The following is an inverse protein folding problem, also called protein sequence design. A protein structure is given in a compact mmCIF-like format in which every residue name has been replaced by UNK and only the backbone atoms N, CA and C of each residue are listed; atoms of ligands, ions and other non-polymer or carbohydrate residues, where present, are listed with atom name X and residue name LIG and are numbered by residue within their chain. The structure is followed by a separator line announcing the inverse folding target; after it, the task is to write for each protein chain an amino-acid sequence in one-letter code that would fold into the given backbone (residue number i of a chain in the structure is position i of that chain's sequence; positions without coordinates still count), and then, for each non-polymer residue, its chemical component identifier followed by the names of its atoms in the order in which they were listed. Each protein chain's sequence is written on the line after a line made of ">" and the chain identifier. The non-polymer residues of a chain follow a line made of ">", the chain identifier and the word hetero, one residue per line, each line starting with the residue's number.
data_IF_110422821742
#
_entry.id   IF_110422821742
#
_cell.length_a   1.000
_cell.length_b   1.000
_cell.length_c   1.000
_cell.angle_alpha   90.00
_cell.angle_beta   90.00
_cell.angle_gamma   90.00
#
_symmetry.space_group_name_H-M   'P 1'
#
loop_
_entity.id
_entity.type
_entity.pdbx_description
1 polymer ?
#
# COMPACT_ATOMS: atom_id res chain seq x y z
N UNK A 1 24.05 21.19 -15.30
CA UNK A 1 24.89 19.60 -15.29
C UNK A 1 23.64 18.86 -14.62
N UNK A 2 23.00 18.09 -15.39
CA UNK A 2 21.76 17.33 -15.08
C UNK A 2 22.31 16.01 -14.20
N UNK A 3 22.17 15.82 -13.10
CA UNK A 3 22.77 14.27 -12.46
C UNK A 3 21.11 13.36 -12.53
N UNK A 4 21.07 12.69 -14.09
CA UNK A 4 19.99 12.14 -14.49
C UNK A 4 20.39 10.74 -13.42
N UNK A 5 19.40 10.02 -12.51
CA UNK A 5 19.83 9.43 -10.87
C UNK A 5 19.51 8.29 -12.26
N UNK A 6 19.86 7.66 -12.17
CA UNK A 6 19.58 6.22 -12.96
C UNK A 6 18.82 5.55 -12.18
N UNK A 7 17.27 5.64 -12.42
CA UNK A 7 16.37 4.58 -12.15
C UNK A 7 16.63 3.39 -11.82
N UNK A 8 16.35 2.19 -10.83
CA UNK A 8 16.85 1.08 -10.26
C UNK A 8 16.78 0.00 -11.78
N UNK A 9 17.47 -0.77 -11.68
CA UNK A 9 17.25 -1.90 -12.57
C UNK A 9 16.65 -3.50 -11.89
N UNK A 10 15.63 -3.57 -11.75
CA UNK A 10 14.75 -4.51 -11.19
C UNK A 10 13.36 -4.53 -12.31
N UNK A 11 12.89 -5.48 -12.39
CA UNK A 11 12.32 -5.84 -13.09
C UNK A 11 11.06 -5.91 -11.89
N UNK A 12 9.58 -4.61 -12.07
CA UNK A 12 8.68 -4.55 -11.44
C UNK A 12 7.16 -6.11 -12.07
N UNK A 13 6.65 -6.43 -11.13
CA UNK A 13 5.63 -7.39 -11.45
C UNK A 13 4.55 -7.27 -10.77
N UNK A 14 3.33 -6.57 -11.68
CA UNK A 14 1.78 -6.61 -11.30
C UNK A 14 1.06 -7.54 -11.41
N UNK A 15 0.24 -7.67 -9.96
CA UNK A 15 -1.03 -9.14 -9.76
C UNK A 15 -2.25 -7.54 -9.28
N UNK A 16 -3.00 -8.01 -10.37
CA UNK A 16 -4.69 -6.74 -9.99
C UNK A 16 -5.49 -8.13 -9.91
N UNK A 17 -5.37 -8.58 -10.88
CA UNK A 17 -6.42 -10.14 -10.92
C UNK A 17 -6.80 -10.60 -9.34
N UNK A 18 -7.79 -10.74 -9.05
CA UNK A 18 -8.53 -11.09 -7.54
C UNK A 18 -8.39 -12.75 -7.34
N UNK A 19 -8.34 -13.03 -7.98
CA UNK A 19 -7.94 -14.37 -7.96
C UNK A 19 -6.65 -14.88 -8.18
N UNK A 20 -5.85 -13.98 -8.54
CA UNK A 20 -3.98 -14.22 -8.48
C UNK A 20 -3.45 -13.81 -7.27
N UNK A 21 -4.70 -13.09 -6.46
CA UNK A 21 -3.50 -12.11 -5.36
C UNK A 21 -2.80 -12.97 -4.39
N UNK A 22 -3.71 -13.95 -3.79
CA UNK A 22 -3.45 -15.44 -2.89
C UNK A 22 -2.44 -15.94 -3.39
N UNK A 23 -2.12 -17.08 -4.61
CA UNK A 23 -1.21 -17.24 -4.81
C UNK A 23 -0.10 -17.02 -4.80
N UNK A 24 0.46 -15.53 -5.68
CA UNK A 24 1.28 -14.44 -5.71
C UNK A 24 2.29 -14.23 -4.74
N UNK A 25 1.20 -14.48 -3.47
CA UNK A 25 1.62 -14.12 -1.99
C UNK A 25 2.38 -15.19 -1.34
N UNK A 26 1.90 -16.66 -1.91
CA UNK A 26 2.31 -17.73 -1.28
C UNK A 26 3.77 -17.81 -2.01
N UNK A 27 3.52 -17.71 -3.72
CA UNK A 27 4.57 -18.21 -3.84
C UNK A 27 5.88 -17.04 -3.72
N UNK A 28 5.88 -15.92 -3.05
CA UNK A 28 6.75 -15.00 -2.54
C UNK A 28 7.44 -15.67 -1.46
N UNK A 29 6.56 -16.32 -0.19
CA UNK A 29 6.70 -16.48 1.04
C UNK A 29 7.28 -18.08 0.29
N UNK A 30 6.80 -19.03 -0.23
CA UNK A 30 7.96 -20.26 -0.88
C UNK A 30 9.18 -19.64 -1.25
N UNK A 31 9.11 -18.70 -2.26
CA UNK A 31 11.07 -18.99 -3.19
C UNK A 31 11.58 -18.37 -1.48
N UNK A 32 11.08 -17.66 -1.05
CA UNK A 32 12.16 -17.21 0.29
C UNK A 32 13.07 -18.83 1.37
N UNK A 33 14.30 -18.60 1.17
CA UNK A 33 15.47 -19.40 1.59
C UNK A 33 16.24 -19.30 3.16
N UNK A 34 16.28 -18.17 3.62
CA UNK A 34 16.68 -17.93 4.98
C UNK A 34 16.48 -17.01 5.52
N UNK A 35 15.79 -15.68 5.11
CA UNK A 35 14.55 -14.85 5.99
C UNK A 35 13.75 -14.46 5.11
N UNK A 36 12.40 -14.26 6.10
CA UNK A 36 11.20 -13.29 5.28
C UNK A 36 11.08 -12.23 6.27
N UNK A 37 11.22 -10.89 6.04
CA UNK A 37 10.37 -9.87 6.21
C UNK A 37 9.16 -9.66 6.05
N UNK A 38 8.63 -9.65 7.18
CA UNK A 38 7.03 -9.49 6.91
C UNK A 38 6.16 -8.38 7.62
N UNK A 39 5.75 -7.43 7.02
CA UNK A 39 4.91 -6.67 7.48
C UNK A 39 3.41 -6.18 7.28
N UNK A 40 2.69 -6.47 8.42
CA UNK A 40 1.32 -6.93 8.54
C UNK A 40 0.26 -6.09 9.64
N UNK A 41 -0.58 -5.57 8.99
CA UNK A 41 -1.76 -4.87 9.78
C UNK A 41 -2.56 -5.95 10.42
N UNK A 42 -3.47 -6.52 9.32
CA UNK A 42 -4.83 -7.72 9.77
C UNK A 42 -4.12 -9.05 8.58
N UNK A 43 -4.35 -10.46 9.32
CA UNK A 43 -4.02 -11.21 8.78
C UNK A 43 -5.28 -12.72 9.32
N UNK A 44 -6.19 -12.67 8.60
CA UNK A 44 -7.23 -14.11 8.81
C UNK A 44 -7.51 -15.15 8.03
N UNK A 45 -6.49 -14.98 6.68
CA UNK A 45 -6.32 -16.20 6.06
C UNK A 45 -5.73 -17.12 6.02
N UNK A 46 -5.75 -18.36 6.49
CA UNK A 46 -5.01 -19.51 7.10
C UNK A 46 -4.09 -20.14 5.97
N UNK A 47 -4.50 -19.72 4.69
CA UNK A 47 -3.27 -20.52 3.97
C UNK A 47 -2.27 -19.65 4.11
N UNK A 48 -2.21 -17.97 4.25
CA UNK A 48 -1.40 -17.35 4.59
C UNK A 48 -0.62 -17.78 5.76
N UNK A 49 -1.30 -18.07 6.75
CA UNK A 49 -0.27 -18.66 8.66
C UNK A 49 0.58 -20.10 8.23
N UNK A 50 -0.25 -21.23 7.53
CA UNK A 50 0.12 -21.77 6.49
C UNK A 50 1.82 -21.79 6.19
N UNK A 51 1.75 -21.04 5.36
CA UNK A 51 2.83 -21.31 5.05
C UNK A 51 4.08 -20.20 5.74
N UNK A 52 3.30 -19.43 6.49
CA UNK A 52 4.60 -18.84 7.51
C UNK A 52 5.14 -19.98 8.12
N UNK A 53 4.17 -21.01 8.66
CA UNK A 53 4.67 -22.26 9.44
C UNK A 53 5.22 -22.87 8.59
N UNK A 54 4.97 -23.32 7.36
CA UNK A 54 5.98 -24.11 6.41
C UNK A 54 7.15 -23.13 5.97
N UNK A 55 7.23 -22.05 6.37
CA UNK A 55 8.36 -21.00 6.01
C UNK A 55 9.45 -21.42 7.31
N UNK A 56 9.13 -21.74 8.40
CA UNK A 56 9.99 -21.68 9.66
C UNK A 56 10.41 -23.24 9.90
N UNK A 57 9.38 -24.16 9.17
CA UNK A 57 9.94 -25.26 9.17
C UNK A 57 10.98 -25.50 8.14
N UNK A 58 11.27 -24.99 7.27
CA UNK A 58 12.28 -24.86 5.74
C UNK A 58 13.31 -24.46 6.34
N UNK A 59 13.47 -23.73 7.83
CA UNK A 59 14.87 -23.23 8.61
C UNK A 59 14.44 -21.77 8.15
N UNK A 60 13.63 -20.81 7.59
CA UNK A 60 13.65 -19.44 7.11
C UNK A 60 13.33 -18.57 8.26
N UNK A 61 14.26 -17.75 8.83
CA UNK A 61 13.97 -16.71 9.48
C UNK A 61 12.66 -15.66 9.38
N UNK A 62 11.56 -15.87 10.01
CA UNK A 62 10.74 -15.48 9.63
C UNK A 62 10.45 -14.24 10.45
N UNK A 63 10.59 -13.19 10.59
CA UNK A 63 10.81 -11.77 11.48
C UNK A 63 9.38 -11.12 10.49
N UNK A 64 8.21 -11.06 11.87
CA UNK A 64 7.18 -10.29 11.56
C UNK A 64 6.97 -8.82 12.44
N UNK A 65 6.69 -7.88 11.98
CA UNK A 65 6.56 -6.66 12.36
C UNK A 65 4.79 -6.45 12.16
N UNK A 66 3.94 -6.10 13.57
CA UNK A 66 2.64 -6.59 13.74
C UNK A 66 1.85 -5.39 14.18
N UNK A 67 0.65 -4.85 13.97
CA UNK A 67 0.08 -3.67 14.21
C UNK A 67 -0.06 -3.83 15.82
N UNK A 68 -0.19 -3.41 16.87
CA UNK A 68 -0.90 -3.14 17.91
C UNK A 68 -2.35 -2.99 18.47
N UNK A 69 -2.74 -2.51 17.25
CA UNK A 69 -4.20 -1.76 16.94
C UNK A 69 -4.68 -2.04 16.02
N UNK A 70 -5.99 -2.53 16.08
CA UNK A 70 -6.77 -2.20 14.49
C UNK A 70 -8.17 -2.12 15.48
N UNK A 71 -8.79 -1.31 14.68
CA UNK A 71 -10.47 -1.19 15.38
C UNK A 71 -10.99 -2.27 15.35
N UNK A 72 -12.04 -3.14 16.17
CA UNK A 72 -12.83 -4.59 15.94
C UNK A 72 -11.66 -5.62 16.07
N UNK A 73 -10.45 -5.44 16.20
CA UNK A 73 -9.34 -6.02 15.97
C UNK A 73 -8.66 -6.76 17.28
N UNK A 74 -8.74 -6.12 18.00
CA UNK A 74 -7.67 -6.37 19.35
C UNK A 74 -7.67 -7.70 19.83
N UNK A 75 -8.76 -8.51 20.30
CA UNK A 75 -8.54 -9.90 20.42
C UNK A 75 -7.89 -10.73 19.67
N UNK A 76 -8.76 -10.51 17.96
CA UNK A 76 -8.00 -11.27 17.06
C UNK A 76 -6.27 -11.06 16.81
N UNK A 77 -5.74 -10.06 17.22
CA UNK A 77 -4.57 -9.60 16.53
C UNK A 77 -3.43 -9.79 18.04
N UNK A 78 -4.07 -10.25 19.32
CA UNK A 78 -3.30 -10.85 20.43
C UNK A 78 -3.46 -12.21 20.40
N UNK A 79 -4.22 -13.08 19.52
CA UNK A 79 -4.59 -14.56 18.83
C UNK A 79 -3.75 -14.86 17.86
N UNK A 80 -3.51 -13.90 17.11
CA UNK A 80 -2.91 -13.66 15.48
C UNK A 80 -1.20 -13.92 16.40
N UNK A 81 -1.02 -12.75 17.54
CA UNK A 81 0.30 -12.89 17.65
C UNK A 81 1.01 -13.50 17.93
N UNK A 82 0.06 -14.60 18.95
CA UNK A 82 0.32 -15.73 19.72
C UNK A 82 0.45 -17.03 18.84
N UNK A 83 -0.34 -16.82 17.89
CA UNK A 83 -0.31 -18.03 17.27
C UNK A 83 1.06 -17.97 16.39
N UNK A 84 1.39 -16.99 15.57
CA UNK A 84 2.49 -17.11 14.77
C UNK A 84 3.33 -17.22 15.87
N UNK A 85 3.58 -16.65 17.15
CA UNK A 85 4.76 -17.07 18.02
C UNK A 85 5.13 -18.64 17.98
N UNK A 86 4.12 -19.21 18.04
CA UNK A 86 3.61 -20.67 18.33
C UNK A 86 4.32 -21.38 17.09
N UNK A 87 3.92 -20.84 16.15
CA UNK A 87 4.85 -21.52 14.69
C UNK A 87 5.96 -21.32 14.68
N UNK A 88 6.86 -20.50 15.61
CA UNK A 88 7.76 -20.13 15.70
C UNK A 88 8.61 -19.08 14.66
N UNK A 89 7.97 -18.02 14.44
CA UNK A 89 8.14 -16.68 13.82
C UNK A 89 8.36 -15.81 14.65
N UNK A 90 9.66 -14.57 14.78
CA UNK A 90 10.10 -13.65 15.48
C UNK A 90 8.78 -12.54 15.21
N UNK A 91 7.90 -12.63 16.12
CA UNK A 91 6.80 -11.74 16.17
C UNK A 91 7.14 -10.16 17.11
N UNK A 92 7.01 -9.11 16.46
CA UNK A 92 7.47 -7.94 17.18
C UNK A 92 6.56 -6.76 16.78
N UNK A 93 5.95 -6.86 18.01
CA UNK A 93 4.33 -5.96 18.19
C UNK A 93 4.91 -4.49 17.76
N UNK A 94 4.41 -3.36 16.60
CA UNK A 94 5.20 -1.81 16.64
C UNK A 94 4.88 -1.43 17.80
N UNK A 95 5.91 -1.01 18.13
CA UNK A 95 6.09 0.11 19.63
C UNK A 95 5.53 1.88 19.61
N UNK A 96 4.66 1.65 19.11
CA UNK A 96 4.25 3.36 18.99
C UNK A 96 3.00 3.90 20.02
N UNK A 97 3.10 4.46 20.77
CA UNK A 97 1.54 4.87 21.16
C UNK A 97 0.81 6.15 20.63
N UNK A 98 1.59 7.02 19.57
CA UNK A 98 1.26 7.89 18.84
C UNK A 98 1.42 7.82 17.33
N UNK A 99 1.85 6.68 16.76
CA UNK A 99 1.42 6.17 15.20
C UNK A 99 1.12 5.05 14.98
N UNK A 100 0.35 4.59 14.22
CA UNK A 100 -0.65 3.55 13.80
C UNK A 100 0.18 3.24 12.86
N UNK A 101 0.54 1.37 12.89
CA UNK A 101 1.06 0.78 11.90
C UNK A 101 -0.13 0.32 10.63
N UNK A 102 0.39 0.75 9.50
CA UNK A 102 -0.51 0.17 8.32
C UNK A 102 0.05 -0.18 7.02
N UNK A 103 1.72 -0.04 7.22
CA UNK A 103 2.38 -0.70 5.79
C UNK A 103 2.30 -2.23 5.87
N UNK A 104 1.99 -2.43 4.58
CA UNK A 104 1.98 -3.83 3.87
C UNK A 104 2.82 -4.51 3.10
N UNK A 105 3.78 -5.28 3.71
CA UNK A 105 4.89 -5.47 2.35
C UNK A 105 5.88 -6.73 2.85
N UNK A 106 6.47 -7.54 2.00
CA UNK A 106 7.07 -8.80 2.12
C UNK A 106 8.60 -8.49 1.49
N UNK A 107 9.48 -8.73 2.20
CA UNK A 107 10.56 -9.06 1.79
C UNK A 107 11.15 -10.27 2.16
N UNK A 108 11.68 -10.96 0.98
CA UNK A 108 11.99 -12.54 0.69
C UNK A 108 13.66 -12.34 0.89
N UNK A 109 14.15 -12.52 1.85
CA UNK A 109 15.97 -13.11 1.33
C UNK A 109 16.56 -11.45 0.99
N UNK A 110 16.91 -11.22 -0.26
CA UNK A 110 17.58 -9.91 -0.77
C UNK A 110 16.63 -9.66 -1.97
N UNK A 111 15.56 -10.07 -1.47
CA UNK A 111 14.68 -9.91 -3.01
C UNK A 111 14.26 -11.17 -3.51
N UNK A 112 13.02 -10.70 -3.93
CA UNK A 112 12.06 -10.10 -4.22
C UNK A 112 11.13 -9.08 -3.33
N UNK A 113 10.94 -8.00 -3.16
CA UNK A 113 9.97 -7.73 -2.02
C UNK A 113 8.81 -7.35 -2.69
N UNK A 114 7.49 -7.01 -1.52
CA UNK A 114 6.16 -7.02 -1.88
C UNK A 114 5.91 -6.07 -1.85
N UNK A 115 5.18 -4.54 -2.27
CA UNK A 115 4.16 -3.59 -1.87
C UNK A 115 3.14 -3.96 -2.36
N UNK A 116 2.07 -3.54 -1.21
CA UNK A 116 0.36 -4.25 -1.69
C UNK A 116 -0.30 -3.22 -0.50
N UNK A 117 -1.48 -2.87 -1.32
CA UNK A 117 -2.88 -2.32 -0.70
C UNK A 117 -3.37 -3.21 0.46
N UNK A 118 -3.16 -4.33 0.14
CA UNK A 118 -4.42 -5.54 0.70
C UNK A 118 -3.49 -5.84 2.44
N UNK A 119 -4.86 -6.02 2.96
CA UNK A 119 -4.60 -6.69 4.38
C UNK A 119 -4.75 -8.26 3.76
N UNK A 120 -3.56 -9.02 4.41
CA UNK A 120 -4.01 -10.54 4.62
C UNK A 120 -5.09 -11.22 4.88
N UNK A 121 -6.12 -10.79 4.56
CA UNK A 121 -7.52 -11.08 4.98
C UNK A 121 -7.79 -11.65 3.49
N UNK A 122 -9.31 -12.96 4.24
CA UNK A 122 -9.82 -13.78 2.95
C UNK A 122 -10.57 -12.96 2.37
N UNK A 123 -11.45 -12.09 3.28
CA UNK A 123 -11.94 -10.57 2.16
C UNK A 123 -11.38 -9.52 1.61
N UNK A 124 -9.93 -8.89 2.00
CA UNK A 124 -9.54 -9.02 0.87
C UNK A 124 -8.52 -9.47 -0.36
N UNK A 125 -8.49 -10.90 -0.49
CA UNK A 125 -8.47 -11.62 -1.43
C UNK A 125 -9.62 -12.23 -2.02
N UNK A 126 -10.59 -12.43 -1.85
CA UNK A 126 -12.06 -12.56 -2.42
C UNK A 126 -13.11 -11.44 -3.12
N UNK A 127 -12.86 -10.26 -1.72
CA UNK A 127 -14.11 -9.55 -2.39
C UNK A 127 -13.74 -7.75 -2.62
N UNK A 128 -12.55 -7.86 -2.68
CA UNK A 128 -11.72 -6.02 -2.75
C UNK A 128 -11.17 -6.16 -4.05
N UNK A 129 -11.08 -5.04 -4.81
CA UNK A 129 -9.63 -4.75 -5.46
C UNK A 129 -8.63 -4.22 -4.86
N UNK A 130 -7.73 -4.66 -4.88
CA UNK A 130 -6.16 -4.47 -4.23
C UNK A 130 -5.28 -4.89 -5.26
N UNK A 131 -3.98 -4.17 -5.24
CA UNK A 131 -2.98 -4.35 -6.45
C UNK A 131 -1.47 -5.16 -5.21
N UNK A 132 -1.44 -5.51 -6.11
CA UNK A 132 0.41 -5.97 -5.46
C UNK A 132 1.16 -5.82 -6.64
N UNK A 133 2.47 -5.10 -5.69
CA UNK A 133 3.73 -4.91 -6.67
C UNK A 133 4.94 -5.39 -6.32
N UNK A 134 5.46 -6.32 -7.04
CA UNK A 134 6.49 -7.34 -6.77
C UNK A 134 7.49 -6.33 -7.14
N UNK A 135 8.98 -5.96 -7.04
CA UNK A 135 9.93 -5.21 -7.04
C UNK A 135 11.20 -6.08 -6.99
N UNK A 136 12.43 -6.03 -7.76
CA UNK A 136 13.98 -6.82 -7.96
C UNK A 136 14.33 -5.60 -7.14
N UNK A 137 14.01 -4.35 -7.34
CA UNK A 137 15.21 -3.30 -7.52
C UNK A 137 15.82 -3.24 -5.98
N UNK A 138 17.12 -2.96 -5.93
CA UNK A 138 17.68 -3.05 -4.57
C UNK A 138 17.14 -2.16 -3.91
N UNK A 139 17.18 -0.96 -4.14
CA UNK A 139 16.38 0.50 -3.73
C UNK A 139 15.25 -0.24 -2.59
N UNK A 140 14.58 -1.01 -3.39
CA UNK A 140 13.09 -0.79 -2.89
C UNK A 140 13.33 -1.91 -1.75
N UNK A 141 13.76 -2.94 -1.80
CA UNK A 141 14.22 -3.98 -1.43
C UNK A 141 15.44 -3.62 -0.02
N UNK A 142 16.38 -3.05 -0.25
CA UNK A 142 16.98 -2.27 0.96
C UNK A 142 16.22 -1.21 1.92
N UNK A 143 15.76 -0.57 1.10
CA UNK A 143 14.63 1.04 1.49
C UNK A 143 13.05 0.23 2.58
N UNK A 144 12.72 -1.49 2.11
CA UNK A 144 11.83 -1.54 2.95
C UNK A 144 12.73 -1.96 4.10
N UNK A 145 13.71 -3.42 3.87
CA UNK A 145 14.43 -4.17 4.73
C UNK A 145 14.83 -2.54 6.27
N UNK A 146 15.65 -1.38 5.53
CA UNK A 146 15.61 -0.69 6.84
C UNK A 146 14.67 0.10 7.24
N UNK A 147 13.60 -0.16 6.58
CA UNK A 147 12.49 0.79 7.49
C UNK A 147 11.61 -0.07 8.56
N UNK A 148 12.29 -1.75 8.28
CA UNK A 148 11.70 -2.64 9.34
C UNK A 148 12.59 -2.49 10.33
N UNK A 149 13.94 -2.53 10.38
CA UNK A 149 14.81 -1.91 11.26
C UNK A 149 14.54 -1.04 12.08
N UNK A 150 14.01 0.11 11.21
CA UNK A 150 13.88 1.10 12.07
C UNK A 150 12.59 1.29 12.81
N UNK A 151 11.58 0.59 12.22
CA UNK A 151 10.15 0.13 12.87
C UNK A 151 10.16 -0.30 14.12
N UNK A 152 11.15 -1.48 14.03
CA UNK A 152 11.39 -2.07 15.49
C UNK A 152 12.24 -1.50 16.32
N UNK A 153 12.96 -0.58 16.35
CA UNK A 153 13.90 -0.09 17.32
C UNK A 153 13.26 1.33 17.69
N UNK A 154 13.12 2.24 17.01
CA UNK A 154 12.84 3.77 16.74
C UNK A 154 12.03 4.58 15.78
N UNK A 155 10.93 3.93 15.94
CA UNK A 155 9.55 3.91 14.78
C UNK A 155 9.10 5.66 15.02
N UNK A 156 9.30 6.06 15.87
CA UNK A 156 8.82 7.67 16.24
C UNK A 156 10.31 8.43 15.56
N UNK A 157 11.02 8.09 15.24
CA UNK A 157 12.49 8.89 14.46
C UNK A 157 12.23 9.27 13.35
N UNK A 158 12.55 10.51 12.85
CA UNK A 158 12.44 10.38 11.55
C UNK A 158 13.32 9.59 10.53
N UNK A 159 13.06 8.85 9.46
CA UNK A 159 13.67 7.76 8.68
C UNK A 159 14.73 8.81 7.41
N UNK A 160 15.87 8.37 7.39
CA UNK A 160 16.37 8.76 6.43
C UNK A 160 17.14 7.99 5.21
N UNK A 161 17.67 8.35 4.25
CA UNK A 161 18.37 7.06 3.19
C UNK A 161 17.03 6.30 2.01
N UNK A 162 15.70 6.50 2.31
CA UNK A 162 14.67 6.18 1.53
C UNK A 162 14.87 6.65 0.25
N UNK A 163 15.00 6.52 -1.11
CA UNK A 163 15.46 6.46 -2.33
C UNK A 163 13.90 7.40 -2.58
N UNK A 164 13.81 7.90 -3.93
CA UNK A 164 12.41 7.84 -5.02
C UNK A 164 11.79 7.23 -4.85
N UNK A 165 11.90 5.74 -5.06
CA UNK A 165 11.11 4.95 -5.36
C UNK A 165 10.31 4.50 -4.31
N UNK A 166 10.67 4.14 -2.80
CA UNK A 166 9.42 4.15 -2.10
C UNK A 166 9.48 5.45 -1.32
N UNK A 167 8.01 5.17 -1.35
CA UNK A 167 7.14 7.03 -0.39
C UNK A 167 6.79 5.90 0.97
N UNK A 168 7.21 6.72 1.96
CA UNK A 168 6.68 6.37 3.20
C UNK A 168 6.21 7.60 4.17
N UNK A 169 4.87 6.96 4.45
CA UNK A 169 4.48 7.99 5.88
C UNK A 169 4.67 7.62 7.25
N UNK A 170 4.87 8.69 7.93
CA UNK A 170 4.51 10.05 7.67
C UNK A 170 5.59 10.90 7.34
N UNK A 171 6.41 10.47 6.95
CA UNK A 171 7.72 11.46 6.85
C UNK A 171 7.96 12.27 5.33
N UNK A 172 7.89 11.91 4.08
CA UNK A 172 7.87 12.06 3.12
C UNK A 172 7.01 11.95 2.23
N UNK A 173 5.76 11.24 2.55
CA UNK A 173 4.48 10.92 2.29
C UNK A 173 3.56 12.29 1.62
N UNK A 174 3.52 13.11 2.68
CA UNK A 174 2.67 14.05 2.02
C UNK A 174 3.59 15.35 1.08
N UNK A 175 4.36 15.47 1.85
CA UNK A 175 4.97 16.45 0.17
C UNK A 175 5.43 15.23 -0.92
N UNK A 176 5.87 14.05 -1.10
CA UNK A 176 5.94 13.83 -2.38
C UNK A 176 4.96 13.41 -2.93
N UNK A 177 4.10 13.28 -2.70
CA UNK A 177 2.90 12.94 -3.38
C UNK A 177 1.93 14.45 -3.50
N UNK A 178 1.69 15.10 -2.92
CA UNK A 178 1.63 16.68 -3.17
C UNK A 178 2.24 17.20 -4.43
N UNK A 179 3.92 16.90 -4.27
CA UNK A 179 4.59 17.53 -5.87
C UNK A 179 4.35 17.03 -6.93
N UNK A 180 3.99 15.46 -7.00
CA UNK A 180 3.84 14.69 -7.80
C UNK A 180 2.42 15.52 -8.57
N UNK A 181 1.31 15.60 -7.91
CA UNK A 181 0.25 15.84 -8.12
C UNK A 181 0.39 17.42 -8.63
N UNK A 182 1.03 17.95 -7.87
CA UNK A 182 1.18 19.33 -8.27
C UNK A 182 1.62 19.76 -10.06
N UNK A 183 2.69 19.00 -10.02
CA UNK A 183 2.98 18.73 -11.42
C UNK A 183 2.70 18.13 -12.15
N UNK A 184 1.54 17.76 -12.26
CA UNK A 184 0.41 16.28 -13.53
C UNK A 184 0.21 18.22 -14.52
N UNK A 185 0.06 17.28 -15.83
CA UNK A 185 0.02 18.16 -16.81
C UNK A 185 -1.69 17.31 -17.16
N UNK A 186 -1.22 16.46 -17.58
CA UNK A 186 -2.18 15.78 -18.80
C UNK A 186 -3.51 15.07 -18.21
N UNK A 187 -3.39 14.59 -16.99
CA UNK A 187 -4.48 13.68 -15.97
C UNK A 187 -3.89 13.27 -14.92
N UNK A 188 -4.59 13.35 -14.01
CA UNK A 188 -5.17 12.23 -12.56
C UNK A 188 -5.89 11.06 -12.74
N UNK A 189 -5.57 10.10 -12.44
CA UNK A 189 -6.53 8.92 -11.41
C UNK A 189 -6.26 8.64 -11.03
N UNK A 190 -7.31 8.66 -9.45
CA UNK A 190 -6.99 8.28 -8.77
C UNK A 190 -7.73 6.67 -7.61
N UNK A 191 -7.93 5.92 -7.57
CA UNK A 191 -8.30 4.61 -6.86
C UNK A 191 -8.05 5.01 -5.06
N UNK A 192 -9.04 5.49 -4.65
CA UNK A 192 -8.96 5.53 -2.59
C UNK A 192 -10.28 5.84 -2.59
N UNK A 193 -10.79 5.05 -1.58
CA UNK A 193 -12.27 5.32 -1.18
C UNK A 193 -12.15 6.26 0.42
N UNK A 194 -10.59 6.77 0.58
CA UNK A 194 -10.18 7.90 1.94
C UNK A 194 -9.69 9.08 1.05
N UNK A 195 -9.95 9.71 -0.32
CA UNK A 195 -9.87 10.94 -0.41
C UNK A 195 -10.60 12.14 0.43
N UNK A 196 -9.52 12.14 1.34
CA UNK A 196 -10.81 13.41 2.33
C UNK A 196 -9.31 14.13 3.16
N UNK A 197 -7.86 14.43 2.80
CA UNK A 197 -7.18 15.59 2.50
C UNK A 197 -7.69 16.72 2.16
N UNK A 198 -7.62 18.02 2.85
CA UNK A 198 -8.12 19.25 2.50
C UNK A 198 -7.34 19.52 1.57
N UNK A 199 -6.18 19.77 1.76
CA UNK A 199 -4.81 20.24 0.72
C UNK A 199 -4.56 19.68 -0.64
N UNK A 200 -4.83 18.30 -0.34
CA UNK A 200 -4.86 17.45 -1.51
C UNK A 200 -6.21 17.68 -2.47
N UNK A 201 -7.34 17.73 -1.82
CA UNK A 201 -8.50 18.33 -2.72
C UNK A 201 -9.02 18.96 -3.29
N UNK A 202 -8.05 20.31 -2.19
CA UNK A 202 -7.71 21.63 -3.12
C UNK A 202 -7.51 21.60 -4.40
N UNK A 203 -6.13 21.20 -4.17
CA UNK A 203 -5.08 20.61 -5.77
C UNK A 203 -6.01 19.70 -6.30
N UNK A 204 -6.74 19.12 -6.68
CA UNK A 204 -6.91 18.33 -7.33
C UNK A 204 -8.00 19.20 -7.91
N UNK A 205 -8.67 19.91 -6.96
CA UNK A 205 -9.59 20.44 -7.67
C UNK A 205 -9.27 22.09 -8.85
N UNK A 206 -8.08 22.40 -8.14
CA UNK A 206 -7.52 23.12 -9.08
C UNK A 206 -7.05 22.70 -10.43
N UNK A 207 -6.54 21.24 -10.15
CA UNK A 207 -5.76 20.71 -11.56
C UNK A 207 -7.03 21.12 -12.51
N UNK A 208 -8.25 20.66 -11.82
CA UNK A 208 -9.50 20.25 -12.93
C UNK A 208 -9.89 21.72 -13.89
N UNK A 209 -9.49 22.52 -12.81
CA UNK A 209 -10.29 24.04 -13.33
C UNK A 209 -9.07 24.58 -14.30
N UNK A 210 -7.98 23.74 -14.21
CA UNK A 210 -6.94 24.07 -15.21
C UNK A 210 -7.04 23.42 -16.17
N UNK A 211 -8.12 22.33 -16.67
CA UNK A 211 -8.21 21.63 -17.54
C UNK A 211 -7.37 20.21 -17.57
N UNK A 212 -7.11 19.88 -16.56
CA UNK A 212 -6.13 18.53 -16.31
C UNK A 212 -7.11 17.58 -16.22
N UNK A 213 -7.67 16.60 -17.32
CA UNK A 213 -8.76 15.49 -16.45
C UNK A 213 -8.47 14.84 -15.12
N UNK A 214 -9.29 15.10 -14.07
CA UNK A 214 -9.28 14.23 -13.04
C UNK A 214 -10.39 13.60 -12.38
N UNK A 215 -9.67 12.28 -12.50
CA UNK A 215 -10.94 11.16 -11.88
C UNK A 215 -11.01 10.50 -10.44
N UNK A 216 -11.45 10.56 -9.71
CA UNK A 216 -11.51 9.74 -8.53
C UNK A 216 -12.22 8.64 -8.61
N UNK A 217 -11.84 7.49 -7.77
CA UNK A 217 -12.88 6.84 -7.71
C UNK A 217 -12.96 6.31 -6.14
N UNK A 218 -13.77 6.41 -5.62
CA UNK A 218 -14.31 6.71 -3.99
C UNK A 218 -14.50 4.92 -3.21
N UNK A 219 -15.40 5.29 -2.66
CA UNK A 219 -15.71 4.55 -2.09
C UNK A 219 -17.23 4.08 -2.44
N UNK A 220 -16.77 3.00 -3.66
CA UNK A 220 -17.86 2.04 -4.40
C UNK A 220 -17.30 0.76 -4.65
N UNK A 221 -18.53 0.14 -5.41
CA UNK A 221 -18.57 -1.58 -5.88
C UNK A 221 -18.53 -1.74 -6.94
N UNK A 222 -17.31 -2.16 -7.87
CA UNK A 222 -17.41 -2.51 -9.12
C UNK A 222 -17.16 -4.06 -9.59
N UNK A 223 -18.52 -4.67 -10.38
CA UNK A 223 -17.96 -5.78 -10.44
C UNK A 223 -18.41 -6.87 -9.44
N UNK A 224 -19.54 -6.22 -8.09
CA UNK A 224 -19.35 -7.20 -6.95
C UNK A 224 -18.12 -6.86 -5.82
N UNK A 225 -17.34 -6.20 -6.91
CA UNK A 225 -15.79 -6.10 -5.27
C UNK A 225 -15.93 -4.62 -5.06
N UNK A 226 -15.24 -4.70 -3.84
CA UNK A 226 -14.95 -3.03 -2.91
C UNK A 226 -13.85 -2.74 -3.81
N UNK A 227 -13.75 -0.69 -3.63
CA UNK A 227 -12.53 -0.42 -4.26
C UNK A 227 -11.84 0.06 -3.37
N UNK A 228 -11.57 -1.16 -2.83
CA UNK A 228 -10.42 -0.67 -1.84
C UNK A 228 -8.82 -0.76 -1.64
N UNK A 229 -8.19 -0.61 -3.14
CA UNK A 229 -6.97 -0.49 -3.04
C UNK A 229 -6.51 1.18 -3.18
N UNK A 230 -5.44 1.06 -2.92
CA UNK A 230 -4.96 3.13 -3.16
C UNK A 230 -4.20 2.85 -4.44
N UNK A 231 -4.23 3.44 -5.49
CA UNK A 231 -3.29 3.46 -6.73
C UNK A 231 -3.64 5.29 -7.41
N UNK A 232 -2.70 6.01 -7.46
CA UNK A 232 -2.43 7.12 -8.12
C UNK A 232 -1.76 7.09 -10.02
N UNK A 233 -2.40 7.74 -10.52
CA UNK A 233 -2.06 7.43 -12.32
C UNK A 233 -2.08 8.68 -12.28
N UNK A 234 -0.47 9.18 -13.07
CA UNK A 234 0.06 10.69 -13.18
C UNK A 234 0.37 10.61 -14.48
N UNK A 235 -0.21 11.54 -15.52
CA UNK A 235 -0.20 11.65 -16.44
C UNK A 235 -0.26 10.34 -17.86
N UNK A 236 -0.23 9.35 -17.03
CA UNK A 236 0.08 7.86 -17.68
C UNK A 236 1.24 7.67 -17.86
N UNK A 237 2.50 8.16 -17.29
CA UNK A 237 3.52 7.89 -17.43
C UNK A 237 4.19 7.40 -15.59
N UNK A 238 3.20 7.60 -14.62
CA UNK A 238 3.76 7.42 -13.42
C UNK A 238 2.55 7.00 -12.65
N UNK A 239 2.92 5.45 -11.92
CA UNK A 239 1.78 5.30 -11.31
C UNK A 239 2.21 5.10 -9.49
N UNK A 240 1.66 5.23 -8.73
CA UNK A 240 1.83 5.59 -7.12
C UNK A 240 0.94 3.72 -6.74
N UNK A 241 1.57 3.12 -5.80
CA UNK A 241 0.63 1.86 -5.23
C UNK A 241 0.69 1.64 -3.95
N UNK A 242 0.29 1.03 -2.88
CA UNK A 242 0.79 0.90 -1.87
C UNK A 242 -0.59 0.73 -0.47
N UNK A 243 -0.27 1.24 0.58
CA UNK A 243 -1.19 1.44 1.68
C UNK A 243 -1.21 2.45 2.10
N UNK A 244 -1.28 3.43 1.25
CA UNK A 244 -1.49 5.13 1.65
C UNK A 244 -2.36 5.74 1.24
N UNK A 245 -3.24 6.23 2.02
CA UNK A 245 -4.33 7.17 1.25
C UNK A 245 -4.04 8.93 1.41
N UNK A 246 -5.16 9.30 0.46
CA UNK A 246 -5.07 10.59 0.41
C UNK A 246 -5.84 11.50 1.83
N UNK A 247 -5.63 11.06 2.79
CA UNK A 247 -6.64 11.44 4.12
C UNK A 247 -4.88 11.89 4.96
N UNK A 248 -5.82 13.05 6.25
CA UNK A 248 -4.61 12.81 6.61
C UNK A 248 -3.90 11.94 7.63
N UNK A 249 -4.33 11.17 8.49
CA UNK A 249 -4.36 10.17 9.18
C UNK A 249 -3.10 9.24 8.49
N UNK A 250 -3.50 9.05 7.00
CA UNK A 250 -2.68 7.92 6.65
C UNK A 250 -1.22 8.72 5.68
N UNK A 251 -1.97 10.38 5.70
CA UNK A 251 0.20 10.80 4.96
C UNK A 251 0.57 11.32 6.66
N UNK A 252 0.12 12.01 7.52
CA UNK A 252 0.98 12.49 8.85
C UNK A 252 0.93 11.58 9.86
N UNK A 253 0.19 10.62 10.18
CA UNK A 253 -0.10 9.90 11.59
C UNK A 253 0.13 8.36 11.62
N UNK A 254 0.26 7.45 10.09
CA UNK A 254 0.23 6.49 9.97
C UNK A 254 1.68 5.57 9.51
N UNK A 255 2.49 5.12 9.93
CA UNK A 255 2.89 4.44 9.36
C UNK A 255 2.47 4.08 8.16
N UNK A 256 2.78 4.04 6.51
CA UNK A 256 2.55 3.52 5.52
C UNK A 256 3.37 3.76 4.30
N UNK A 257 3.19 2.61 3.30
CA UNK A 257 4.47 3.11 2.35
C UNK A 257 3.73 2.70 1.12
N UNK A 258 4.38 3.10 -0.05
CA UNK A 258 3.76 2.87 -1.43
C UNK A 258 5.05 3.25 -2.52
N UNK A 259 4.95 2.40 -3.71
CA UNK A 259 5.90 2.10 -4.66
C UNK A 259 5.80 3.11 -5.81
N UNK A 260 6.56 3.91 -5.60
CA UNK A 260 6.96 4.94 -7.59
C UNK A 260 6.88 3.84 -8.75
N UNK A 261 6.17 3.62 -9.32
CA UNK A 261 6.50 2.38 -10.71
C UNK A 261 6.36 3.92 -12.38
N UNK A 262 7.26 3.77 -13.26
CA UNK A 262 7.20 4.90 -14.09
C UNK A 262 7.85 3.59 -15.30
N UNK A 263 8.01 2.79 -14.90
CA UNK A 263 7.87 1.51 -16.43
C UNK A 263 6.44 1.54 -16.77
N UNK A 264 6.59 2.22 -18.53
CA UNK A 264 6.05 2.50 -19.43
C UNK A 264 4.60 1.08 -19.37
N UNK A 265 5.34 -0.03 -19.81
CA UNK A 265 4.17 -1.20 -19.80
C UNK A 265 2.92 -1.47 -18.90
N UNK A 266 3.93 -1.02 -17.49
CA UNK A 266 2.86 -1.45 -15.85
C UNK A 266 1.91 -0.44 -16.32
N UNK A 267 2.68 0.77 -16.23
CA UNK A 267 1.59 2.43 -15.87
C UNK A 267 0.73 2.14 -17.03
N UNK A 268 1.06 1.34 -18.14
CA UNK A 268 0.14 1.22 -19.40
C UNK A 268 -1.11 0.27 -18.96
N UNK A 269 -0.67 -0.75 -18.82
CA UNK A 269 -1.41 -1.80 -17.45
C UNK A 269 -2.49 -1.42 -16.69
N UNK A 270 -2.27 -0.45 -16.15
CA UNK A 270 -2.88 0.06 -14.46
C UNK A 270 -3.75 1.16 -15.43
N UNK A 271 -3.16 2.03 -16.38
CA UNK A 271 -4.22 3.23 -16.68
C UNK A 271 -5.23 2.73 -17.54
N UNK A 272 -5.10 1.24 -18.48
CA UNK A 272 -6.11 0.39 -18.77
C UNK A 272 -7.01 -0.22 -17.62
N UNK A 273 -6.60 -0.32 -16.82
CA UNK A 273 -7.58 -1.03 -15.74
C UNK A 273 -8.17 -0.35 -15.13
N UNK A 274 -7.89 0.78 -15.10
CA UNK A 274 -8.08 2.11 -13.86
C UNK A 274 -9.84 2.39 -15.36
N UNK A 275 -9.05 2.47 -16.36
CA UNK A 275 -10.15 3.34 -17.79
C UNK A 275 -11.07 2.33 -17.35
N UNK A 276 -11.10 0.78 -17.58
CA UNK A 276 -12.33 -0.13 -17.23
C UNK A 276 -13.19 -0.18 -15.89
N UNK A 277 -13.00 0.92 -15.05
CA UNK A 277 -13.45 0.81 -13.81
C UNK A 277 -14.54 2.53 -13.96
N UNK A 278 -13.55 3.68 -14.27
CA UNK A 278 -13.45 4.64 -14.32
C UNK A 278 -14.36 4.99 -15.75
N UNK A 279 -14.77 4.37 -16.67
CA UNK A 279 -15.43 4.74 -17.87
C UNK A 279 -17.47 4.60 -17.43
N UNK A 280 -17.73 4.11 -15.96
CA UNK A 280 -18.76 4.72 -15.39
C UNK A 280 -18.70 5.76 -14.46
N UNK A 281 -19.56 6.82 -14.91
CA UNK A 281 -19.67 8.11 -14.29
C UNK A 281 -20.33 7.76 -12.74
N UNK A 282 -20.97 6.67 -12.78
CA UNK A 282 -21.42 6.74 -11.06
C UNK A 282 -20.30 6.23 -10.12
N UNK A 283 -19.11 6.09 -11.08
CA UNK A 283 -18.03 5.51 -9.97
C UNK A 283 -16.75 6.88 -9.87
N UNK A 284 -17.18 7.99 -10.44
CA UNK A 284 -16.57 9.34 -10.19
C UNK A 284 -16.85 9.72 -8.93
N UNK A 285 -16.50 9.88 -7.81
CA UNK A 285 -16.41 10.87 -7.17
C UNK A 285 -16.56 12.41 -7.14
N UNK A 286 -17.54 13.14 -6.80
CA UNK A 286 -17.75 14.62 -7.41
C UNK A 286 -16.49 15.11 -6.43
N UNK A 287 -15.39 16.22 -7.12
CA UNK A 287 -14.67 17.31 -6.30
C UNK A 287 -15.64 18.43 -6.05
N UNK A 288 -16.67 18.67 -6.35
CA UNK A 288 -17.86 19.60 -5.76
C UNK A 288 -18.54 19.27 -5.34
N UNK A 289 -18.98 19.18 -4.02
CA UNK A 289 -20.12 18.70 -3.47
C UNK A 289 -20.83 19.72 -3.08
N UNK A 290 -22.45 19.33 -3.44
CA UNK A 290 -23.11 20.59 -3.32
C UNK A 290 -23.61 20.27 -2.02
N UNK A 291 -23.09 21.12 -0.62
CA UNK A 291 -23.63 20.71 0.32
C UNK A 291 -22.43 20.72 1.84
N UNK A 292 -22.66 20.87 2.74
CA UNK A 292 -22.00 20.36 4.10
C UNK A 292 -21.49 19.06 3.55
N UNK A 293 -20.02 18.78 4.19
CA UNK A 293 -19.95 17.61 4.29
C UNK A 293 -20.74 16.53 5.29
N UNK A 294 -21.31 15.63 5.09
CA UNK A 294 -22.11 14.64 6.31
C UNK A 294 -20.12 14.37 7.07
N UNK A 295 -20.27 14.46 8.13
CA UNK A 295 -19.45 13.83 9.25
C UNK A 295 -19.15 12.48 9.08
N UNK A 296 -18.31 12.47 8.50
CA UNK A 296 -17.22 11.18 8.40
C UNK A 296 -17.29 10.60 9.47
N UNK A 297 -18.31 9.59 9.89
CA UNK A 297 -17.86 8.26 10.35
C UNK A 297 -16.62 7.89 10.52
N UNK A 298 -16.00 7.31 11.21
CA UNK A 298 -14.82 6.60 10.61
C UNK A 298 -15.33 5.49 11.23
N UNK A 299 -15.73 4.65 10.13
CA UNK A 299 -16.23 3.25 9.69
C UNK A 299 -16.17 3.52 8.12
N UNK A 300 -15.43 2.14 7.93
CA UNK A 300 -15.55 1.05 8.00
C UNK A 300 -14.77 0.11 7.45
N UNK A 301 -13.60 -0.98 7.81
CA UNK A 301 -12.96 -1.56 7.38
C UNK A 301 -13.71 -2.78 8.02
N UNK A 302 -15.00 -3.23 7.21
CA UNK A 302 -16.08 -4.08 8.08
C UNK A 302 -15.33 -5.25 8.01
N UNK A 303 -15.11 -6.22 8.77
CA UNK A 303 -15.39 -7.35 10.07
C UNK A 303 -14.82 -8.41 8.81
#
# INVERSE_FOLDING_TARGET
>A
MGSGEQIGQGMDRLVLAPAARRDAVLELLRSARQTITLSMFRCDDFTILDEVAAAVQRGVHVRILITQRARGWKKKLQELTLLLRSLGADVQPYQSSVMKYHAKYIVADDGPALVTSLNFTRKCFESTRDFLVFSEDPDVVNGLKMLFEHDCHTPTAPLSGITNRLIVAPDQARQRLTERLRYAQTSIGILDHRVTDPEILALLREKQSNGVPVKVIGDVRIDGLVAHGRMILIDGVTAVIGSIHLSPPSLDARREVALVIDQAPLVARLYDYFQTMAGNEANIMNLWPSGLPEEDEEDEEDE
#
